data_IF_186235612598
#
_entry.id   IF_186235612598
#
_cell.length_a   1.000
_cell.length_b   1.000
_cell.length_c   1.000
_cell.angle_alpha   90.00
_cell.angle_beta   90.00
_cell.angle_gamma   90.00
#
_symmetry.space_group_name_H-M   'P 1'
#
loop_
_entity.id
_entity.type
_entity.pdbx_description
1 polymer ?
#
# COMPACT_ATOMS: atom_id res chain seq x y z
N UNK A 1 -13.40 -6.12 -26.15
CA UNK A 1 -12.51 -5.88 -25.42
C UNK A 1 -12.07 -6.93 -24.56
N UNK A 2 -10.74 -7.23 -25.15
CA UNK A 2 -10.04 -8.33 -24.17
C UNK A 2 -9.74 -8.22 -22.64
N UNK A 3 -10.69 -9.11 -22.01
CA UNK A 3 -10.66 -9.20 -20.76
C UNK A 3 -9.08 -9.30 -20.07
N UNK A 4 -8.69 -8.55 -19.85
CA UNK A 4 -7.14 -8.85 -19.51
C UNK A 4 -7.82 -9.07 -17.91
N UNK A 5 -7.27 -10.46 -17.44
CA UNK A 5 -7.32 -11.05 -16.42
C UNK A 5 -6.46 -10.40 -16.22
N UNK A 6 -6.04 -10.10 -14.88
CA UNK A 6 -4.49 -9.74 -14.53
C UNK A 6 -3.55 -10.55 -14.07
N UNK A 7 -2.96 -10.70 -15.37
CA UNK A 7 -1.86 -12.41 -15.65
C UNK A 7 -0.76 -11.96 -14.11
N UNK A 8 -0.85 -12.99 -13.19
CA UNK A 8 -0.33 -12.71 -12.51
C UNK A 8 1.34 -13.11 -13.22
N UNK A 9 1.91 -12.58 -12.57
CA UNK A 9 3.53 -12.37 -13.39
C UNK A 9 4.39 -13.93 -12.56
N UNK A 10 5.46 -14.57 -13.53
CA UNK A 10 6.30 -15.68 -12.57
C UNK A 10 6.68 -15.37 -11.85
N UNK A 11 6.30 -16.00 -10.81
CA UNK A 11 6.89 -16.01 -9.54
C UNK A 11 8.64 -15.41 -9.14
N UNK A 12 9.03 -16.45 -10.70
CA UNK A 12 10.49 -16.70 -10.51
C UNK A 12 11.39 -15.01 -10.72
N UNK A 13 10.35 -15.04 -11.77
CA UNK A 13 11.18 -13.73 -12.12
C UNK A 13 10.50 -12.38 -11.31
N UNK A 14 9.17 -12.31 -10.49
CA UNK A 14 8.83 -11.44 -9.25
C UNK A 14 10.20 -11.65 -8.07
N UNK A 15 11.10 -12.82 -7.92
CA UNK A 15 12.12 -13.01 -7.15
C UNK A 15 13.02 -12.43 -7.16
N UNK A 16 13.46 -12.76 -8.51
CA UNK A 16 15.09 -12.24 -9.11
C UNK A 16 15.09 -10.94 -9.16
N UNK A 17 13.84 -10.02 -9.68
CA UNK A 17 13.66 -8.77 -9.77
C UNK A 17 13.85 -8.29 -8.02
N UNK A 18 12.99 -8.53 -7.29
CA UNK A 18 13.28 -8.26 -5.97
C UNK A 18 14.84 -8.48 -5.39
N UNK A 19 15.25 -9.52 -5.78
CA UNK A 19 16.65 -9.88 -5.33
C UNK A 19 17.30 -8.81 -5.89
N UNK A 20 17.60 -8.34 -7.18
CA UNK A 20 18.00 -7.40 -7.70
C UNK A 20 17.89 -6.18 -7.35
N UNK A 21 16.84 -5.72 -7.29
CA UNK A 21 16.29 -4.69 -5.82
C UNK A 21 16.88 -4.13 -4.72
N UNK A 22 17.14 -5.22 -4.32
CA UNK A 22 17.68 -5.68 -2.65
C UNK A 22 19.14 -5.39 -2.52
N UNK A 23 19.74 -5.84 -3.85
CA UNK A 23 21.11 -5.68 -4.03
C UNK A 23 21.66 -4.28 -3.91
N UNK A 24 20.62 -4.18 -5.20
CA UNK A 24 21.36 -2.73 -5.32
C UNK A 24 20.71 -1.42 -4.04
N UNK A 25 19.56 -2.08 -3.90
CA UNK A 25 19.25 -1.24 -2.71
C UNK A 25 19.92 -0.97 -1.32
N UNK A 26 20.31 -2.00 -1.55
CA UNK A 26 21.39 -2.57 0.02
C UNK A 26 22.78 -1.92 -0.20
N UNK A 27 23.42 -2.01 -1.60
CA UNK A 27 24.50 -0.93 -1.67
C UNK A 27 24.49 0.15 -1.46
N UNK A 28 23.46 1.07 -2.55
CA UNK A 28 23.14 2.43 -2.04
C UNK A 28 22.78 2.35 -0.89
N UNK A 29 21.91 2.01 0.21
CA UNK A 29 21.53 2.15 1.47
C UNK A 29 22.84 2.38 2.53
N UNK A 30 23.87 1.27 1.98
CA UNK A 30 25.35 0.83 3.03
C UNK A 30 26.05 2.21 3.05
N UNK A 31 25.87 3.11 1.68
CA UNK A 31 26.94 3.74 1.25
C UNK A 31 26.09 5.50 1.71
N UNK A 32 24.96 5.30 2.20
CA UNK A 32 23.71 6.33 2.30
C UNK A 32 24.31 7.33 3.60
N UNK A 33 24.78 8.00 3.48
CA UNK A 33 24.46 9.36 5.19
C UNK A 33 23.08 9.44 5.30
N UNK A 34 22.93 9.12 6.91
CA UNK A 34 21.45 8.98 7.13
C UNK A 34 21.33 10.33 7.41
N UNK A 35 20.17 11.08 7.07
CA UNK A 35 19.71 12.22 7.19
C UNK A 35 19.00 12.49 8.50
N UNK A 36 19.39 14.20 9.14
CA UNK A 36 18.85 14.56 10.15
C UNK A 36 17.30 14.55 10.84
N UNK A 37 16.67 14.11 9.68
CA UNK A 37 14.84 13.47 10.13
C UNK A 37 15.12 11.75 10.34
N UNK A 38 15.79 11.43 9.70
CA UNK A 38 15.84 9.41 9.64
C UNK A 38 16.16 9.74 11.10
N UNK A 39 17.26 10.21 11.49
CA UNK A 39 18.35 10.22 12.76
C UNK A 39 17.50 10.86 13.98
N UNK A 40 16.24 11.62 13.61
CA UNK A 40 15.70 12.40 14.31
C UNK A 40 14.26 11.59 14.94
N UNK A 41 13.57 10.45 14.12
CA UNK A 41 12.48 9.45 13.78
C UNK A 41 13.49 8.60 14.75
N UNK A 42 15.16 7.76 14.68
CA UNK A 42 15.23 6.98 15.22
C UNK A 42 15.62 7.35 16.55
N UNK A 43 15.87 8.26 17.14
CA UNK A 43 16.44 9.07 18.36
C UNK A 43 15.20 8.89 19.35
N UNK A 44 13.86 9.56 18.55
CA UNK A 44 12.54 9.41 19.49
C UNK A 44 12.03 8.10 20.14
N UNK A 45 12.25 7.35 18.55
CA UNK A 45 12.16 5.77 19.52
C UNK A 45 12.33 4.78 20.17
N UNK A 46 14.17 5.05 20.07
CA UNK A 46 14.98 5.07 21.19
C UNK A 46 14.98 5.55 22.44
N UNK A 47 14.86 6.70 22.40
CA UNK A 47 14.68 7.85 24.15
C UNK A 47 13.33 7.33 24.52
N UNK A 48 12.49 7.36 23.93
CA UNK A 48 10.98 6.68 24.36
C UNK A 48 11.15 5.47 25.70
N UNK A 49 10.88 5.28 26.57
CA UNK A 49 11.02 4.47 28.04
C UNK A 49 9.21 3.52 27.39
N UNK A 50 8.85 4.14 26.94
CA UNK A 50 7.07 3.84 26.85
C UNK A 50 6.42 4.03 25.61
N UNK A 51 5.42 3.32 25.14
CA UNK A 51 4.50 3.99 24.54
C UNK A 51 4.04 5.36 24.07
N UNK A 52 3.28 5.53 25.50
CA UNK A 52 3.08 6.93 26.52
C UNK A 52 3.89 8.04 26.16
N UNK A 53 5.04 7.88 26.05
CA UNK A 53 6.02 8.54 26.57
C UNK A 53 6.34 8.73 25.01
N UNK A 54 6.49 7.60 24.03
CA UNK A 54 6.70 7.92 22.64
C UNK A 54 5.63 8.25 22.04
N UNK A 55 4.22 8.40 22.24
CA UNK A 55 2.90 9.73 21.48
C UNK A 55 3.24 10.80 22.17
N UNK A 56 3.51 11.49 23.80
CA UNK A 56 4.31 12.43 24.07
C UNK A 56 5.12 13.40 23.19
N UNK A 57 6.37 12.47 22.84
CA UNK A 57 7.27 13.42 22.23
C UNK A 57 6.18 13.56 20.64
N UNK A 58 5.97 12.40 19.93
CA UNK A 58 5.53 13.15 18.81
C UNK A 58 4.29 13.96 18.52
N UNK A 59 3.88 14.39 19.88
CA UNK A 59 3.04 15.78 19.64
C UNK A 59 3.19 16.66 19.34
N UNK A 60 4.80 17.25 18.93
CA UNK A 60 5.63 18.08 18.63
C UNK A 60 6.25 17.75 17.35
N UNK A 61 6.13 16.68 16.69
CA UNK A 61 6.61 16.21 15.23
C UNK A 61 5.75 16.44 14.35
N UNK A 62 4.44 16.89 14.28
CA UNK A 62 3.28 16.84 13.54
C UNK A 62 2.97 15.84 12.41
N UNK A 63 3.95 14.94 12.82
CA UNK A 63 3.87 13.32 11.82
C UNK A 63 3.24 12.34 12.39
N UNK A 64 2.48 11.35 12.00
CA UNK A 64 1.70 10.14 12.73
C UNK A 64 2.57 8.97 12.77
N UNK A 65 2.00 8.39 14.42
CA UNK A 65 3.36 7.66 15.02
C UNK A 65 3.50 6.44 14.28
N UNK A 66 2.70 6.04 13.37
CA UNK A 66 2.92 4.15 12.91
C UNK A 66 4.68 3.99 12.69
N UNK A 67 5.44 4.82 12.34
CA UNK A 67 6.75 4.56 11.96
C UNK A 67 7.56 4.42 13.07
N UNK A 68 7.67 5.71 13.78
CA UNK A 68 8.11 5.54 15.48
C UNK A 68 7.73 4.10 16.30
N UNK A 69 6.24 3.75 16.34
CA UNK A 69 6.40 2.50 16.46
C UNK A 69 6.70 1.33 15.99
N UNK A 70 7.00 1.19 15.04
CA UNK A 70 7.58 0.15 14.34
C UNK A 70 8.96 0.03 14.48
N UNK A 71 9.75 1.70 15.12
CA UNK A 71 11.23 2.01 15.32
C UNK A 71 11.69 1.38 16.87
N UNK A 72 10.57 1.69 17.53
CA UNK A 72 10.69 1.60 19.01
C UNK A 72 11.30 -0.03 19.33
N UNK A 73 10.72 -1.43 19.10
CA UNK A 73 10.93 -2.24 19.41
C UNK A 73 12.41 -2.74 18.49
N UNK A 74 12.94 -1.75 17.30
CA UNK A 74 14.03 -2.18 16.66
C UNK A 74 15.44 -1.54 17.90
N UNK A 75 14.81 -0.68 18.20
CA UNK A 75 15.84 0.27 19.07
C UNK A 75 16.04 -0.83 20.15
N UNK A 76 15.33 -1.83 20.97
CA UNK A 76 15.73 -2.50 21.50
C UNK A 76 16.13 -3.37 21.10
N UNK A 77 16.67 -4.02 20.13
CA UNK A 77 17.71 -4.88 19.76
C UNK A 77 19.06 -4.34 19.28
N UNK A 78 19.11 -3.71 19.39
CA UNK A 78 20.26 -2.72 18.93
C UNK A 78 20.35 -0.97 18.73
N UNK A 79 21.56 -0.33 19.69
CA UNK A 79 21.73 1.09 19.55
C UNK A 79 21.42 1.85 18.08
N UNK A 80 22.22 0.92 17.47
CA UNK A 80 22.72 1.41 16.00
C UNK A 80 21.53 1.52 14.98
N UNK A 81 21.47 2.48 14.71
CA UNK A 81 20.54 2.86 13.58
C UNK A 81 19.97 2.48 12.07
N UNK A 82 21.39 1.88 11.84
CA UNK A 82 21.55 0.78 10.74
C UNK A 82 20.54 -0.23 10.68
N UNK A 83 20.13 -0.78 11.99
CA UNK A 83 18.69 -1.41 11.69
C UNK A 83 17.52 -0.89 10.94
N UNK A 84 17.47 0.52 11.53
CA UNK A 84 16.23 0.79 10.17
C UNK A 84 16.16 0.88 8.97
N UNK A 85 17.55 0.99 8.41
CA UNK A 85 17.41 1.13 7.31
C UNK A 85 17.37 -0.12 6.59
N UNK A 86 18.19 -1.61 7.31
CA UNK A 86 17.66 -3.08 6.83
C UNK A 86 16.01 -2.90 7.05
N UNK A 87 15.72 -2.96 7.92
CA UNK A 87 13.98 -2.69 8.01
C UNK A 87 13.54 -2.00 7.07
N UNK A 88 13.35 -0.79 6.52
CA UNK A 88 13.11 -0.02 5.64
C UNK A 88 13.38 -0.75 4.30
N UNK A 89 14.64 -1.53 4.18
CA UNK A 89 15.04 -1.98 2.61
C UNK A 89 14.11 -3.21 2.67
N UNK A 90 13.97 -3.95 3.73
CA UNK A 90 12.67 -4.93 3.62
C UNK A 90 11.73 -4.76 3.40
N UNK A 91 11.22 -3.70 3.79
CA UNK A 91 9.35 -3.09 3.46
C UNK A 91 9.49 -2.39 2.30
N UNK A 92 10.31 -2.02 1.58
CA UNK A 92 10.94 -2.03 0.13
C UNK A 92 10.66 -2.91 -0.57
N UNK A 93 11.24 -3.94 -0.49
CA UNK A 93 11.73 -5.24 -0.87
C UNK A 93 10.03 -6.01 -0.70
N UNK A 94 9.61 -6.10 -0.37
CA UNK A 94 8.26 -6.53 0.18
C UNK A 94 6.99 -6.03 -1.13
N UNK A 95 7.38 -4.52 -0.98
CA UNK A 95 6.79 -3.20 -1.50
C UNK A 95 6.99 -4.06 -3.58
N UNK A 96 7.90 -3.92 -3.76
CA UNK A 96 8.55 -4.23 -5.13
C UNK A 96 7.87 -5.87 -5.51
N UNK A 97 7.92 -6.69 -4.66
CA UNK A 97 7.89 -8.17 -4.60
C UNK A 97 6.29 -8.04 -5.50
N UNK A 98 5.52 -7.71 -3.96
CA UNK A 98 4.15 -7.63 -4.66
C UNK A 98 3.22 -6.87 -5.58
N UNK A 99 4.49 -5.37 -5.75
CA UNK A 99 3.49 -4.85 -7.03
C UNK A 99 4.20 -5.77 -8.20
N UNK A 100 5.66 -6.35 -8.25
CA UNK A 100 6.20 -7.31 -9.77
C UNK A 100 4.62 -8.49 -10.22
N UNK A 101 4.57 -8.90 -8.36
CA UNK A 101 3.68 -10.04 -8.91
C UNK A 101 2.23 -9.79 -8.93
N UNK A 102 2.12 -8.93 -8.64
CA UNK A 102 0.16 -8.60 -8.79
C UNK A 102 0.18 -7.53 -9.87
N UNK A 103 0.77 -6.66 -9.66
CA UNK A 103 0.36 -4.91 -10.63
C UNK A 103 -0.09 -5.60 -12.68
N UNK A 104 -0.97 -5.44 -13.07
CA UNK A 104 -1.19 -5.69 -14.37
C UNK A 104 -0.21 -5.03 -15.33
N UNK A 105 0.70 -4.56 -15.23
CA UNK A 105 1.77 -3.87 -16.08
C UNK A 105 2.67 -4.45 -17.03
N UNK A 106 2.90 -4.28 -18.18
CA UNK A 106 3.98 -5.09 -18.86
C UNK A 106 5.52 -5.16 -18.20
N UNK A 107 6.38 -5.86 -18.55
CA UNK A 107 7.82 -6.60 -17.66
C UNK A 107 8.50 -5.08 -17.91
N UNK A 108 8.63 -3.94 -18.90
CA UNK A 108 9.52 -3.05 -18.60
C UNK A 108 8.69 -1.92 -17.55
N UNK A 109 7.68 -2.06 -17.60
CA UNK A 109 7.19 -0.73 -16.74
C UNK A 109 7.30 -1.15 -15.29
N UNK A 110 7.52 -2.61 -14.91
CA UNK A 110 7.93 -3.27 -13.85
C UNK A 110 8.89 -2.63 -13.46
N UNK A 111 10.14 -3.09 -14.27
CA UNK A 111 11.54 -2.63 -14.24
C UNK A 111 11.89 -1.07 -13.98
N UNK A 112 11.15 -0.13 -14.72
CA UNK A 112 11.47 0.85 -14.78
C UNK A 112 10.50 1.36 -13.17
N UNK A 113 9.36 1.10 -13.04
CA UNK A 113 9.09 1.65 -11.29
C UNK A 113 9.87 1.08 -10.73
N UNK A 114 10.39 -0.37 -10.29
CA UNK A 114 11.31 -0.72 -9.37
C UNK A 114 12.52 0.60 -9.05
N UNK A 115 13.06 0.05 -10.35
CA UNK A 115 14.63 0.84 -10.19
C UNK A 115 14.83 2.30 -10.76
N UNK A 116 13.33 2.81 -10.67
CA UNK A 116 12.83 4.58 -10.52
C UNK A 116 13.69 5.20 -9.49
N UNK A 117 13.74 6.54 -9.37
CA UNK A 117 14.23 6.87 -8.32
C UNK A 117 13.52 7.14 -6.70
N UNK A 118 12.10 7.33 -7.26
CA UNK A 118 11.18 7.27 -6.16
C UNK A 118 11.08 5.81 -5.34
N UNK A 119 11.14 4.66 -6.06
CA UNK A 119 10.99 3.66 -5.39
C UNK A 119 12.44 2.92 -4.55
N UNK A 120 13.33 3.32 -5.83
CA UNK A 120 14.86 2.89 -5.26
C UNK A 120 15.35 3.73 -4.24
N UNK A 121 15.72 5.25 -4.37
CA UNK A 121 16.16 5.45 -3.27
C UNK A 121 14.93 6.33 -2.41
N UNK A 122 14.23 6.87 -2.72
CA UNK A 122 13.22 7.79 -1.31
C UNK A 122 12.81 7.12 -1.07
N UNK A 123 11.61 5.48 -1.42
CA UNK A 123 11.20 4.66 -0.55
C UNK A 123 12.19 3.55 -0.19
N UNK A 124 13.08 3.29 -0.39
CA UNK A 124 13.91 2.05 -0.39
C UNK A 124 15.16 2.72 0.17
N UNK A 125 16.03 3.67 0.79
CA UNK A 125 17.36 4.28 0.84
C UNK A 125 16.77 5.17 2.09
N UNK A 126 16.24 6.34 1.91
CA UNK A 126 16.04 6.87 3.05
C UNK A 126 14.73 6.78 3.62
N UNK A 127 15.30 5.95 5.07
CA UNK A 127 14.51 5.65 5.99
C UNK A 127 13.39 6.26 6.43
N UNK A 128 12.21 6.85 6.06
CA UNK A 128 11.62 7.31 6.24
C UNK A 128 10.03 6.79 6.29
N UNK A 129 8.44 7.10 6.64
CA UNK A 129 7.34 6.55 7.23
C UNK A 129 6.42 6.60 6.05
N UNK A 130 7.49 7.06 4.79
CA UNK A 130 6.51 7.03 3.11
C UNK A 130 6.29 5.50 2.76
N UNK A 131 7.87 4.94 3.06
CA UNK A 131 7.73 3.48 2.45
C UNK A 131 6.61 2.36 2.80
N UNK A 132 6.43 2.94 4.40
CA UNK A 132 5.26 2.08 4.90
C UNK A 132 3.58 2.35 4.38
N UNK A 133 3.76 4.08 3.94
CA UNK A 133 2.51 4.02 3.86
C UNK A 133 2.50 3.26 1.68
N UNK A 134 3.74 3.60 0.74
CA UNK A 134 3.83 3.25 -0.22
C UNK A 134 3.29 1.31 -0.17
N UNK A 135 4.27 0.61 0.87
CA UNK A 135 3.50 -0.69 1.03
C UNK A 135 2.57 -1.31 1.33
N UNK A 136 1.61 -0.33 2.06
CA UNK A 136 0.20 -0.29 2.35
C UNK A 136 -0.53 -0.27 1.53
N UNK A 137 -0.62 0.65 0.49
CA UNK A 137 -1.06 1.23 -0.80
C UNK A 137 -1.29 0.16 -1.95
N UNK A 138 0.07 -0.81 -1.94
CA UNK A 138 0.18 -1.42 -3.04
C UNK A 138 -0.90 -2.92 -2.24
N UNK A 139 -0.73 -2.99 -1.20
CA UNK A 139 -1.59 -3.65 -0.31
C UNK A 139 -3.04 -3.97 -0.72
N UNK A 140 -3.18 -2.97 -0.82
CA UNK A 140 -4.88 -2.24 -0.94
C UNK A 140 -4.81 -2.86 -2.10
N UNK A 141 -4.43 -2.44 -3.31
CA UNK A 141 -4.56 -2.26 -4.61
C UNK A 141 -4.99 -4.19 -4.45
N UNK A 142 -3.97 -5.16 -4.04
CA UNK A 142 -3.88 -6.08 -4.27
C UNK A 142 -5.18 -6.61 -4.21
N UNK A 143 -5.57 -6.32 -2.58
CA UNK A 143 -6.84 -6.85 -2.12
C UNK A 143 -8.12 -6.01 -2.64
N UNK A 144 -8.12 -5.37 -3.15
CA UNK A 144 -9.22 -4.21 -3.58
C UNK A 144 -10.37 -5.33 -4.83
N UNK A 145 -9.95 -6.41 -5.44
CA UNK A 145 -10.79 -7.09 -6.18
C UNK A 145 -11.86 -8.15 -5.11
N UNK A 146 -11.05 -7.90 -3.77
CA UNK A 146 -11.70 -8.39 -3.27
C UNK A 146 -12.58 -7.99 -1.68
N UNK A 147 -12.69 -6.20 -2.05
CA UNK A 147 -12.78 -5.61 -0.98
C UNK A 147 -14.32 -5.91 -0.47
N UNK A 148 -15.38 -6.29 -0.86
CA UNK A 148 -16.49 -6.81 -0.45
C UNK A 148 -16.96 -7.74 0.35
N UNK A 149 -15.42 -8.62 -0.17
CA UNK A 149 -16.13 -9.86 1.02
C UNK A 149 -15.40 -9.86 1.72
N UNK A 150 -14.23 -9.17 2.38
CA UNK A 150 -13.58 -8.79 3.76
C UNK A 150 -13.22 -7.03 4.02
N UNK A 151 -14.61 -6.48 4.36
CA UNK A 151 -14.53 -5.23 3.98
C UNK A 151 -13.52 -4.55 5.61
N UNK A 152 -13.63 -5.43 6.90
CA UNK A 152 -12.54 -5.13 7.94
C UNK A 152 -11.43 -5.52 7.55
N UNK A 153 -10.75 -5.82 6.62
CA UNK A 153 -9.24 -5.68 6.20
C UNK A 153 -9.13 -4.93 5.26
N UNK A 154 -9.80 -4.63 4.23
CA UNK A 154 -9.67 -3.14 3.60
C UNK A 154 -9.66 -2.33 4.51
N UNK A 155 -10.42 -2.42 5.46
CA UNK A 155 -11.04 -0.65 6.38
C UNK A 155 -9.60 -0.39 7.71
N UNK A 156 -8.93 -1.98 8.05
CA UNK A 156 -7.31 -1.73 8.77
C UNK A 156 -6.78 -1.55 7.88
N UNK A 157 -6.26 -1.53 6.67
CA UNK A 157 -5.14 -0.96 5.82
C UNK A 157 -5.35 0.41 5.53
N UNK A 158 -6.69 0.69 5.49
CA UNK A 158 -7.14 1.93 5.50
C UNK A 158 -6.84 2.85 6.28
N UNK A 159 -7.32 2.38 7.16
CA UNK A 159 -6.75 2.78 9.01
C UNK A 159 -5.05 3.14 8.99
N UNK A 160 -4.15 1.74 8.91
CA UNK A 160 -2.95 2.31 9.21
C UNK A 160 -2.52 3.12 7.84
N UNK A 161 -2.82 3.04 6.50
CA UNK A 161 -2.26 4.16 5.74
C UNK A 161 -2.44 5.34 6.04
N UNK A 162 -3.79 5.96 6.51
CA UNK A 162 -3.74 7.10 7.16
C UNK A 162 -2.98 7.74 8.61
N UNK A 163 -2.32 6.54 9.37
CA UNK A 163 -1.41 6.73 9.95
C UNK A 163 -0.15 6.76 9.43
N UNK A 164 0.45 6.72 8.54
CA UNK A 164 1.84 7.08 7.97
C UNK A 164 1.81 8.31 7.42
N UNK A 165 1.29 9.15 7.65
CA UNK A 165 1.75 10.29 6.86
C UNK A 165 0.27 10.98 6.13
N UNK A 166 0.29 12.49 6.26
CA UNK A 166 -0.92 13.97 5.45
C UNK A 166 -1.00 13.17 4.23
N UNK A 167 0.28 12.70 3.35
CA UNK A 167 -0.32 13.03 1.81
C UNK A 167 -1.13 11.42 1.41
N UNK A 168 -0.64 10.03 2.48
CA UNK A 168 -1.50 8.55 2.57
C UNK A 168 -2.62 9.27 3.34
N UNK A 169 -2.91 9.96 4.11
CA UNK A 169 -4.34 10.33 4.96
C UNK A 169 -5.44 11.02 3.35
N UNK A 170 -4.70 12.18 2.57
CA UNK A 170 -5.60 12.33 1.48
C UNK A 170 -5.89 11.15 0.77
N UNK A 171 -4.90 10.41 0.68
CA UNK A 171 -5.38 9.39 -0.56
C UNK A 171 -6.23 8.65 0.44
N UNK A 172 -6.07 8.20 1.37
CA UNK A 172 -7.26 7.15 2.21
C UNK A 172 -8.35 8.31 2.21
N UNK A 173 -8.81 9.03 2.00
CA UNK A 173 -9.92 9.76 2.28
C UNK A 173 -10.61 9.92 1.00
N UNK A 174 -9.59 9.97 -0.22
CA UNK A 174 -10.42 10.07 -1.35
C UNK A 174 -10.67 8.98 -2.32
N UNK A 175 -10.25 7.36 -1.58
CA UNK A 175 -10.50 6.11 -1.80
C UNK A 175 -11.71 5.63 -0.72
N UNK A 176 -11.70 6.29 0.20
CA UNK A 176 -12.89 5.56 1.05
C UNK A 176 -13.97 6.41 0.41
N UNK A 177 -13.56 7.89 0.24
CA UNK A 177 -15.24 8.40 -0.34
C UNK A 177 -15.31 8.06 -1.89
N UNK A 178 -14.62 7.09 -2.94
CA UNK A 178 -14.78 6.43 -3.96
C UNK A 178 -15.70 5.51 -3.54
N UNK A 179 -15.05 4.45 -2.68
CA UNK A 179 -15.98 3.49 -2.33
C UNK A 179 -16.93 3.79 -1.61
N UNK A 180 -17.52 4.71 -1.25
CA UNK A 180 -18.82 5.41 -0.52
C UNK A 180 -20.01 4.94 -1.67
N UNK A 181 -18.76 6.31 -2.81
CA UNK A 181 -20.04 6.37 -3.34
C UNK A 181 -20.41 5.48 -4.74
N UNK A 182 -19.32 4.38 -4.60
CA UNK A 182 -19.32 3.26 -5.41
C UNK A 182 -20.57 2.23 -4.48
N UNK A 183 -20.43 2.03 -3.46
CA UNK A 183 -21.67 1.50 -2.20
C UNK A 183 -22.89 1.83 -2.58
N UNK A 184 -22.70 3.50 -2.88
CA UNK A 184 -24.47 4.00 -2.59
C UNK A 184 -25.05 4.40 -4.31
N UNK A 185 -24.52 3.82 -4.97
CA UNK A 185 -24.41 3.88 -7.04
C UNK A 185 -25.33 2.48 -6.87
N UNK A 186 -24.53 1.59 -6.51
CA UNK A 186 -25.15 0.03 -6.75
C UNK A 186 -26.08 -0.21 -5.93
N UNK A 187 -26.34 0.19 -4.34
CA UNK A 187 -27.51 0.40 -3.39
C UNK A 187 -28.95 1.02 -4.26
N UNK A 188 -28.47 2.26 -4.82
CA UNK A 188 -29.73 3.16 -5.50
C UNK A 188 -30.13 2.26 -6.96
N UNK A 189 -28.77 1.38 -7.60
CA UNK A 189 -29.02 1.18 -8.62
C UNK A 189 -30.22 -0.51 -8.39
N UNK A 190 -30.26 -0.95 -7.56
CA UNK A 190 -30.94 -2.17 -6.86
C UNK A 190 -32.20 -2.20 -6.55
N UNK A 191 -32.71 -0.64 -6.05
CA UNK A 191 -33.57 -0.21 -5.85
C UNK A 191 -34.48 0.66 -6.56
N UNK A 192 -34.14 0.62 -7.65
CA UNK A 192 -34.63 1.59 -9.08
C UNK A 192 -35.67 0.82 -9.32
N UNK A 193 -37.04 1.32 -9.73
CA UNK A 193 -38.40 1.18 -9.76
C UNK A 193 -38.54 -0.17 -11.30
N UNK A 194 -38.90 -1.22 -10.88
CA UNK A 194 -39.35 -2.41 -11.79
C UNK A 194 -39.67 -1.88 -13.21
N UNK A 195 -38.92 -2.53 -13.94
CA UNK A 195 -39.19 -1.64 -15.98
C UNK A 195 -40.53 -2.27 -16.13
N UNK A 196 -41.57 -1.46 -16.11
CA UNK A 196 -42.85 -1.26 -17.01
C UNK A 196 -42.94 -1.91 -18.27
N UNK A 197 -43.36 -3.27 -18.05
CA UNK A 197 -43.76 -4.40 -19.35
C UNK A 197 -42.95 -4.02 -20.75
N UNK A 198 -42.53 -3.36 -21.10
CA UNK A 198 -42.07 -3.65 -22.53
C UNK A 198 -40.20 -3.54 -22.34
N UNK A 199 -39.87 -3.12 -21.84
CA UNK A 199 -38.07 -3.17 -21.99
C UNK A 199 -37.84 -4.43 -20.77
N UNK A 200 -38.65 -5.61 -21.05
CA UNK A 200 -38.47 -7.01 -20.42
C UNK A 200 -37.25 -7.60 -21.08
N UNK A 201 -37.01 -7.54 -21.90
CA UNK A 201 -36.47 -7.92 -23.26
C UNK A 201 -34.86 -7.89 -23.27
N UNK A 202 -34.81 -6.46 -23.38
CA UNK A 202 -33.38 -5.69 -23.00
C UNK A 202 -32.78 -5.63 -21.72
N UNK A 203 -33.39 -5.14 -20.76
CA UNK A 203 -33.02 -4.77 -19.59
C UNK A 203 -32.60 -7.10 -18.89
N UNK A 204 -32.80 -7.57 -19.38
CA UNK A 204 -32.58 -9.26 -18.95
C UNK A 204 -31.86 -9.30 -19.26
N UNK A 205 -30.89 -8.70 -20.62
CA UNK A 205 -29.29 -9.13 -21.57
C UNK A 205 -28.80 -8.40 -20.52
N UNK A 206 -28.87 -6.80 -20.35
CA UNK A 206 -28.18 -5.98 -19.60
C UNK A 206 -27.57 -6.20 -17.97
N UNK A 207 -28.83 -6.80 -17.35
CA UNK A 207 -29.15 -7.22 -15.97
C UNK A 207 -28.36 -8.69 -15.81
N UNK A 208 -28.65 -9.52 -16.92
CA UNK A 208 -27.77 -10.80 -16.67
C UNK A 208 -26.22 -10.35 -17.11
N UNK A 209 -25.71 -9.36 -17.74
CA UNK A 209 -24.61 -9.15 -18.26
C UNK A 209 -23.74 -8.78 -17.20
N UNK A 210 -24.74 -7.95 -16.70
CA UNK A 210 -24.04 -6.98 -15.40
C UNK A 210 -23.82 -7.88 -13.61
N UNK A 211 -24.80 -8.82 -13.81
CA UNK A 211 -24.68 -9.76 -12.88
C UNK A 211 -23.97 -11.22 -13.06
N UNK A 212 -23.73 -11.23 -14.57
CA UNK A 212 -22.53 -11.99 -14.59
C UNK A 212 -20.97 -11.11 -14.31
N UNK A 213 -21.10 -9.67 -14.94
CA UNK A 213 -19.77 -9.06 -14.40
C UNK A 213 -19.98 -9.11 -13.26
N UNK A 214 -20.51 -8.83 -12.29
CA UNK A 214 -20.35 -9.30 -10.55
C UNK A 214 -19.89 -10.46 -10.51
N UNK A 215 -20.30 -12.06 -10.95
CA UNK A 215 -19.93 -13.33 -10.60
C UNK A 215 -18.84 -13.24 -11.34
N UNK A 216 -18.57 -12.97 -12.60
CA UNK A 216 -16.63 -12.97 -12.74
C UNK A 216 -16.13 -12.08 -12.02
N UNK A 217 -16.49 -10.95 -11.29
CA UNK A 217 -15.50 -10.19 -10.07
C UNK A 217 -15.76 -10.74 -8.60
N UNK A 218 -16.55 -11.79 -8.81
CA UNK A 218 -16.32 -12.50 -7.00
C UNK A 218 -15.72 -14.02 -7.12
#
# INVERSE_FOLDING_TARGET
MKRHSAQKTDTRYAIGLTIGFLILGGFTAFNHEMWRDEIQAWLLARDSASFFELFAHLKYEGHPGLWHLCLMPLSRITASPVIMQVFHLLIAGVTVYLFVRYAPFNWLQKFLFCFGYFVLYEYAVIARNYALGLLLLILFCVLFRERYKRPLWIGGILFLLAHTSVHALIVTIAISFALFCEYFLMKIARFGPAPTGEDSTRETKTARLETTLCRSRS
#
